data_IF_569494772125
#
_entry.id   IF_569494772125
#
_cell.length_a   1.000
_cell.length_b   1.000
_cell.length_c   1.000
_cell.angle_alpha   90.00
_cell.angle_beta   90.00
_cell.angle_gamma   90.00
#
_symmetry.space_group_name_H-M   'P 1'
#
loop_
_entity.id
_entity.type
_entity.pdbx_description
1 polymer ?
#
# COMPACT_ATOMS: atom_id res chain seq x y z
N UNK A 1 -47.53 53.13 -23.12
CA UNK A 1 -46.31 52.32 -23.87
C UNK A 1 -45.10 52.20 -23.87
N UNK A 2 -44.14 53.11 -22.44
CA UNK A 2 -43.20 52.48 -22.38
C UNK A 2 -43.60 50.94 -21.91
N UNK A 3 -44.66 50.65 -20.70
CA UNK A 3 -44.15 49.36 -20.33
C UNK A 3 -44.46 48.21 -21.67
N UNK A 4 -45.53 48.43 -22.52
CA UNK A 4 -45.20 47.44 -23.38
C UNK A 4 -44.10 47.41 -24.57
N UNK A 5 -43.21 48.77 -24.48
CA UNK A 5 -41.82 48.59 -25.12
C UNK A 5 -40.75 47.78 -24.52
N UNK A 6 -41.18 47.81 -22.98
CA UNK A 6 -39.91 47.01 -22.17
C UNK A 6 -40.42 45.35 -22.19
N UNK A 7 -41.68 45.16 -22.33
CA UNK A 7 -42.32 43.98 -22.35
C UNK A 7 -41.57 43.07 -23.62
N UNK A 8 -41.82 44.15 -24.82
CA UNK A 8 -41.46 43.84 -25.92
C UNK A 8 -40.04 43.49 -26.44
N UNK A 9 -38.86 44.36 -25.58
CA UNK A 9 -37.22 43.99 -25.54
C UNK A 9 -37.02 43.09 -24.91
N UNK A 10 -38.06 43.02 -23.47
CA UNK A 10 -37.35 41.58 -22.82
C UNK A 10 -37.71 40.35 -23.02
N UNK A 11 -38.71 39.80 -24.35
CA UNK A 11 -39.14 39.42 -24.95
C UNK A 11 -38.37 39.10 -26.33
N UNK A 12 -37.64 40.17 -26.93
CA UNK A 12 -37.09 40.17 -27.86
C UNK A 12 -35.00 39.59 -27.52
N UNK A 13 -34.76 39.99 -26.03
CA UNK A 13 -33.85 40.00 -25.63
C UNK A 13 -33.65 38.57 -24.95
N UNK A 14 -34.65 38.36 -24.73
CA UNK A 14 -35.17 36.41 -24.70
C UNK A 14 -34.85 35.67 -25.68
N UNK A 15 -35.04 36.14 -26.96
CA UNK A 15 -34.96 35.25 -28.01
C UNK A 15 -33.70 35.99 -28.61
N UNK A 16 -32.81 36.79 -28.45
CA UNK A 16 -31.58 36.57 -28.88
C UNK A 16 -30.60 35.89 -27.61
N UNK A 17 -31.11 34.48 -27.17
CA UNK A 17 -30.59 34.02 -26.60
C UNK A 17 -29.10 33.38 -27.41
N UNK A 18 -27.82 33.60 -27.09
CA UNK A 18 -26.77 33.05 -27.89
C UNK A 18 -26.57 31.54 -27.97
N UNK A 19 -27.06 31.49 -29.45
CA UNK A 19 -26.18 30.00 -29.55
C UNK A 19 -25.05 29.52 -29.18
N UNK A 20 -24.66 28.82 -28.09
CA UNK A 20 -23.66 28.49 -27.71
C UNK A 20 -22.96 27.87 -29.28
N UNK A 21 -21.94 28.75 -29.78
CA UNK A 21 -21.61 27.90 -30.91
C UNK A 21 -20.38 26.06 -31.00
N UNK A 22 -20.89 25.36 -31.12
CA UNK A 22 -20.00 23.56 -30.97
C UNK A 22 -18.86 23.81 -31.54
N UNK A 23 -18.37 25.04 -32.28
CA UNK A 23 -17.37 25.18 -33.18
C UNK A 23 -15.86 25.42 -31.93
N UNK A 24 -15.09 24.17 -32.65
CA UNK A 24 -13.80 23.79 -31.90
C UNK A 24 -14.24 23.23 -30.43
N UNK A 25 -15.63 22.84 -29.51
CA UNK A 25 -15.66 22.34 -28.83
C UNK A 25 -15.73 20.01 -28.88
N UNK A 26 -14.89 19.92 -28.25
CA UNK A 26 -14.45 18.51 -28.44
C UNK A 26 -15.43 17.48 -27.54
N UNK A 27 -15.93 18.22 -26.39
CA UNK A 27 -16.51 17.80 -25.21
C UNK A 27 -17.77 17.91 -24.77
N UNK A 28 -19.11 17.55 -24.59
CA UNK A 28 -19.87 18.69 -24.39
C UNK A 28 -20.39 17.85 -23.12
N UNK A 29 -21.20 18.68 -22.45
CA UNK A 29 -22.02 18.41 -20.99
C UNK A 29 -23.75 18.58 -21.12
N UNK A 30 -24.57 18.10 -21.57
CA UNK A 30 -26.12 18.33 -21.44
C UNK A 30 -26.57 18.33 -19.99
N UNK A 31 -26.75 20.14 -19.75
CA UNK A 31 -27.10 20.62 -18.55
C UNK A 31 -28.69 20.16 -18.08
N UNK A 32 -29.57 19.31 -19.18
CA UNK A 32 -30.99 19.26 -19.37
C UNK A 32 -31.02 17.89 -18.73
N UNK A 33 -29.88 16.79 -18.67
CA UNK A 33 -30.17 15.53 -18.49
C UNK A 33 -28.64 14.92 -18.17
N UNK A 34 -27.77 15.71 -18.16
CA UNK A 34 -26.17 15.32 -17.43
C UNK A 34 -25.47 14.65 -18.18
N UNK A 35 -26.39 14.34 -19.25
CA UNK A 35 -25.40 13.87 -20.38
C UNK A 35 -24.35 14.23 -20.88
N UNK A 36 -23.09 12.96 -21.30
CA UNK A 36 -21.91 13.49 -21.71
C UNK A 36 -22.05 13.18 -23.35
N UNK A 37 -21.28 14.15 -24.26
CA UNK A 37 -20.67 13.66 -25.70
C UNK A 37 -19.88 14.50 -26.19
N UNK A 38 -19.03 13.10 -26.80
CA UNK A 38 -18.03 13.46 -27.17
C UNK A 38 -17.85 13.43 -28.59
N UNK A 39 -17.24 14.34 -29.74
CA UNK A 39 -17.54 14.48 -30.80
C UNK A 39 -15.91 13.77 -31.62
N UNK A 40 -16.40 12.89 -32.72
CA UNK A 40 -15.47 11.76 -33.34
C UNK A 40 -15.93 12.79 -34.82
N UNK A 41 -14.99 13.13 -35.35
CA UNK A 41 -15.05 13.91 -36.87
C UNK A 41 -16.91 15.13 -37.10
N UNK A 42 -17.10 15.30 -37.09
CA UNK A 42 -18.50 15.80 -37.62
C UNK A 42 -19.21 15.10 -36.61
N UNK A 43 -19.41 14.27 -35.95
CA UNK A 43 -20.30 13.27 -35.18
C UNK A 43 -20.79 13.61 -33.63
N UNK A 44 -21.44 13.32 -33.32
CA UNK A 44 -21.32 13.45 -31.67
C UNK A 44 -21.81 12.33 -31.56
N UNK A 45 -21.22 11.21 -30.02
CA UNK A 45 -21.58 10.21 -29.49
C UNK A 45 -21.72 10.53 -28.16
N UNK A 46 -22.87 9.82 -27.72
CA UNK A 46 -22.68 10.03 -26.31
C UNK A 46 -21.97 9.11 -25.56
N UNK A 47 -22.04 9.26 -24.69
CA UNK A 47 -20.29 8.80 -24.03
C UNK A 47 -20.43 8.21 -22.14
N UNK A 48 -19.63 7.04 -21.86
CA UNK A 48 -20.17 6.65 -20.33
C UNK A 48 -20.08 7.34 -19.08
N UNK A 49 -18.79 8.22 -19.86
CA UNK A 49 -18.06 8.56 -18.31
C UNK A 49 -17.21 9.60 -19.09
N UNK A 50 -16.70 10.62 -18.00
CA UNK A 50 -15.41 11.69 -18.43
C UNK A 50 -14.22 10.95 -18.86
N UNK A 51 -14.00 10.61 -18.29
CA UNK A 51 -12.50 9.21 -18.63
C UNK A 51 -12.47 8.84 -19.69
N UNK A 52 -13.47 8.42 -20.45
CA UNK A 52 -13.85 7.92 -21.56
C UNK A 52 -13.62 8.69 -22.97
N UNK A 53 -15.13 10.47 -22.23
CA UNK A 53 -14.72 11.05 -23.26
C UNK A 53 -13.37 12.19 -23.56
N UNK A 54 -12.31 12.19 -22.15
CA UNK A 54 -10.96 12.39 -22.71
C UNK A 54 -10.27 11.49 -23.33
N UNK A 55 -10.10 10.53 -23.04
CA UNK A 55 -9.47 9.04 -24.21
C UNK A 55 -9.68 9.61 -25.11
N UNK A 56 -10.80 9.08 -25.70
CA UNK A 56 -11.67 9.60 -26.97
C UNK A 56 -11.05 11.13 -27.73
N UNK A 57 -10.95 12.24 -27.03
CA UNK A 57 -10.75 13.08 -27.69
C UNK A 57 -9.39 13.75 -27.66
N UNK A 58 -8.46 12.70 -26.97
CA UNK A 58 -7.27 13.09 -26.74
C UNK A 58 -6.51 14.11 -26.34
N UNK A 59 -7.21 15.24 -25.09
CA UNK A 59 -7.08 15.77 -24.31
C UNK A 59 -8.23 15.82 -22.89
N UNK A 60 -7.40 16.34 -21.84
CA UNK A 60 -7.89 16.69 -20.62
C UNK A 60 -8.51 17.75 -20.44
N UNK A 61 -9.27 17.81 -21.35
CA UNK A 61 -10.72 19.35 -21.64
C UNK A 61 -11.46 19.02 -20.72
N UNK A 62 -12.41 20.11 -19.96
CA UNK A 62 -13.06 20.13 -19.29
C UNK A 62 -14.90 20.36 -20.33
N UNK A 63 -15.75 19.36 -19.94
CA UNK A 63 -16.89 19.40 -21.11
C UNK A 63 -17.71 20.80 -20.99
N UNK A 64 -17.76 21.13 -22.03
CA UNK A 64 -18.52 22.65 -21.81
C UNK A 64 -20.03 22.43 -21.93
N UNK A 65 -20.46 22.83 -21.27
CA UNK A 65 -21.61 23.16 -20.45
C UNK A 65 -23.00 23.59 -21.91
N UNK A 66 -23.67 22.67 -21.98
CA UNK A 66 -24.65 23.62 -23.12
C UNK A 66 -26.16 23.16 -22.95
N UNK A 67 -27.41 23.17 -23.28
CA UNK A 67 -28.09 22.87 -23.55
C UNK A 67 -28.61 21.60 -24.64
N UNK A 68 -29.58 20.78 -24.26
CA UNK A 68 -29.61 19.57 -25.23
C UNK A 68 -30.32 19.98 -26.36
N UNK A 69 -31.04 21.04 -26.76
CA UNK A 69 -31.49 21.19 -27.75
C UNK A 69 -30.33 21.59 -28.90
N UNK A 70 -28.71 22.20 -28.34
CA UNK A 70 -28.22 23.34 -29.15
C UNK A 70 -27.07 21.66 -30.15
N UNK A 71 -27.53 20.83 -29.71
CA UNK A 71 -27.45 19.26 -30.15
C UNK A 71 -28.28 18.97 -31.10
N UNK A 72 -29.75 19.11 -31.35
CA UNK A 72 -30.53 18.60 -32.04
C UNK A 72 -30.04 18.40 -33.32
N UNK A 73 -29.33 19.64 -33.53
CA UNK A 73 -29.37 20.10 -35.03
C UNK A 73 -28.01 19.05 -35.99
N UNK A 74 -27.38 18.28 -34.62
CA UNK A 74 -25.94 17.55 -35.19
C UNK A 74 -25.89 16.12 -35.65
N UNK A 75 -25.12 15.73 -35.75
CA UNK A 75 -25.05 14.52 -36.70
C UNK A 75 -25.05 13.73 -34.94
N UNK A 76 -25.55 12.58 -35.17
CA UNK A 76 -25.32 11.35 -33.83
C UNK A 76 -24.86 10.28 -34.18
N UNK A 77 -24.04 9.68 -33.10
CA UNK A 77 -23.28 8.23 -33.61
C UNK A 77 -23.73 7.18 -32.56
N UNK A 78 -23.12 6.00 -32.02
CA UNK A 78 -23.44 5.10 -31.50
C UNK A 78 -23.30 5.31 -30.01
N UNK A 79 -23.46 4.98 -28.91
CA UNK A 79 -22.55 5.17 -27.39
C UNK A 79 -21.71 4.68 -27.84
N UNK A 80 -20.43 5.55 -26.97
CA UNK A 80 -18.91 4.73 -26.67
C UNK A 80 -18.86 5.20 -25.49
N UNK A 81 -17.56 4.18 -25.22
CA UNK A 81 -16.87 4.39 -23.94
C UNK A 81 -16.72 3.10 -22.92
N UNK A 82 -15.83 3.56 -21.69
CA UNK A 82 -15.51 2.37 -21.40
C UNK A 82 -16.79 1.98 -19.94
N UNK A 83 -17.40 0.79 -19.89
CA UNK A 83 -18.54 0.53 -18.98
C UNK A 83 -17.52 0.49 -17.53
N UNK A 84 -18.29 1.12 -16.54
CA UNK A 84 -17.28 1.05 -14.95
C UNK A 84 -16.14 1.61 -15.00
N UNK A 85 -15.48 2.54 -16.13
CA UNK A 85 -14.74 3.46 -15.98
C UNK A 85 -15.09 4.74 -15.20
N UNK A 86 -14.36 5.50 -14.55
CA UNK A 86 -15.04 6.47 -13.35
C UNK A 86 -15.14 7.88 -14.35
N UNK A 87 -16.69 8.16 -13.51
CA UNK A 87 -17.75 9.53 -13.96
C UNK A 87 -16.70 10.95 -13.78
N UNK A 88 -15.88 10.47 -12.80
CA UNK A 88 -15.33 11.79 -11.91
C UNK A 88 -14.04 11.21 -11.57
N UNK A 89 -12.63 11.98 -12.00
CA UNK A 89 -11.39 11.23 -11.98
C UNK A 89 -10.44 11.98 -10.79
N UNK A 90 -11.28 12.92 -10.22
CA UNK A 90 -10.69 13.63 -8.97
C UNK A 90 -9.75 14.63 -9.55
N UNK A 91 -8.97 15.37 -8.47
CA UNK A 91 -7.29 15.92 -8.85
C UNK A 91 -6.78 14.95 -8.76
N UNK A 92 -5.53 14.74 -8.75
CA UNK A 92 -4.52 13.78 -8.85
C UNK A 92 -3.63 14.19 -7.27
N UNK A 93 -3.62 13.24 -5.76
CA UNK A 93 -2.56 13.84 -4.92
C UNK A 93 -1.29 14.16 -5.53
N UNK A 94 -0.46 15.23 -4.69
CA UNK A 94 0.69 15.43 -5.06
C UNK A 94 1.61 14.33 -4.63
N UNK A 95 3.10 14.34 -5.03
CA UNK A 95 3.89 13.48 -4.45
C UNK A 95 3.79 13.44 -3.03
N UNK A 96 4.17 15.11 -2.85
CA UNK A 96 4.32 14.89 -0.85
C UNK A 96 3.65 14.50 -0.12
N UNK A 97 1.88 14.31 -0.57
CA UNK A 97 1.08 14.46 -0.12
C UNK A 97 0.29 12.82 -0.51
N UNK A 98 1.50 12.00 -1.02
CA UNK A 98 1.11 10.57 -1.12
C UNK A 98 1.67 9.99 -0.47
N UNK A 99 0.52 9.40 0.80
CA UNK A 99 1.38 8.50 1.45
C UNK A 99 0.53 7.47 1.68
N UNK A 100 1.35 5.99 2.27
CA UNK A 100 -0.01 4.65 2.06
C UNK A 100 0.50 4.19 3.47
N UNK A 101 -0.93 3.54 4.05
CA UNK A 101 -0.97 2.85 5.08
C UNK A 101 -1.90 1.64 5.01
N UNK A 102 -1.97 0.57 5.35
CA UNK A 102 -2.89 -0.04 5.80
C UNK A 102 -3.01 -0.61 7.02
N UNK A 103 -4.17 -0.09 7.70
CA UNK A 103 -4.99 -0.37 8.64
C UNK A 103 -5.71 -1.24 9.28
N UNK A 104 -5.59 -2.40 10.26
CA UNK A 104 -6.59 -3.02 10.70
C UNK A 104 -6.74 -2.92 11.91
N UNK A 105 -8.22 -2.86 12.52
CA UNK A 105 -8.81 -2.26 13.61
C UNK A 105 -9.89 -3.82 14.24
N UNK A 106 -9.80 -3.72 15.39
CA UNK A 106 -10.42 -4.87 16.46
C UNK A 106 -12.14 -4.17 16.21
N UNK A 107 -12.27 -3.45 15.89
CA UNK A 107 -14.12 -2.74 16.23
C UNK A 107 -14.71 -3.32 15.11
N UNK A 108 -14.45 -3.63 14.02
CA UNK A 108 -15.23 -4.02 12.93
C UNK A 108 -14.49 -4.79 11.92
N UNK A 109 -13.29 -5.25 12.92
CA UNK A 109 -12.24 -6.37 11.89
C UNK A 109 -12.12 -6.06 10.23
N UNK A 110 -12.46 -4.62 10.27
CA UNK A 110 -11.80 -4.21 9.12
C UNK A 110 -10.58 -3.91 8.58
N UNK A 111 -10.49 -4.03 7.62
CA UNK A 111 -9.17 -3.54 7.00
C UNK A 111 -9.51 -2.00 6.15
N UNK A 112 -8.28 -1.51 6.24
CA UNK A 112 -8.67 -0.02 6.10
C UNK A 112 -7.77 0.48 4.70
N UNK A 113 -7.18 0.55 3.63
CA UNK A 113 -6.01 1.31 2.97
C UNK A 113 -6.36 3.00 3.36
N UNK A 114 -5.57 3.63 3.45
CA UNK A 114 -5.50 5.41 3.91
C UNK A 114 -4.28 5.40 2.33
N UNK A 115 -4.72 6.69 1.88
CA UNK A 115 -4.11 7.24 0.56
C UNK A 115 -3.89 8.45 0.80
N UNK A 116 -3.23 9.11 1.33
CA UNK A 116 -3.30 10.87 1.09
C UNK A 116 -2.44 10.67 2.83
N UNK A 117 -2.97 12.27 2.90
CA UNK A 117 -2.60 12.77 4.57
C UNK A 117 -3.17 12.51 5.78
N UNK A 118 -2.64 11.40 6.36
CA UNK A 118 -3.48 11.09 7.76
C UNK A 118 -3.40 11.84 9.01
N UNK A 119 -4.51 11.86 9.88
CA UNK A 119 -4.10 11.94 11.55
C UNK A 119 -2.99 11.19 12.05
N UNK A 120 -1.89 11.48 11.77
CA UNK A 120 -0.87 10.71 12.35
C UNK A 120 -0.26 10.78 13.53
N UNK A 121 -0.75 12.33 13.82
CA UNK A 121 -0.59 12.19 15.56
C UNK A 121 -1.74 11.84 16.78
N UNK A 122 -2.55 11.05 16.29
CA UNK A 122 -3.32 10.33 16.63
C UNK A 122 -2.66 9.19 16.67
N UNK A 123 -1.51 8.73 16.50
CA UNK A 123 -0.98 7.47 16.31
C UNK A 123 0.33 7.49 16.99
N UNK A 124 0.88 6.08 17.57
CA UNK A 124 1.88 5.86 18.13
C UNK A 124 2.90 5.53 16.95
N UNK A 125 4.19 5.37 16.61
CA UNK A 125 5.20 4.85 16.21
C UNK A 125 5.55 4.08 17.13
N UNK A 126 5.76 2.68 16.53
CA UNK A 126 6.41 1.55 17.02
C UNK A 126 7.81 1.90 17.06
N UNK A 127 8.60 1.97 18.34
CA UNK A 127 9.91 2.86 17.77
C UNK A 127 10.90 1.71 17.95
N UNK A 128 12.34 1.81 17.75
CA UNK A 128 12.98 1.16 17.66
C UNK A 128 13.35 -0.10 18.32
N UNK A 129 13.69 -1.49 18.82
CA UNK A 129 13.60 -2.31 20.07
C UNK A 129 12.22 -2.06 20.60
N UNK A 130 10.97 -2.13 20.05
CA UNK A 130 9.93 -1.94 19.94
C UNK A 130 8.91 -3.44 19.23
N UNK A 131 8.89 -4.05 19.59
CA UNK A 131 7.88 -5.16 18.40
C UNK A 131 6.22 -5.41 18.92
N UNK A 132 5.26 -6.42 18.22
CA UNK A 132 4.08 -6.83 18.36
C UNK A 132 3.96 -8.24 18.54
N UNK A 133 3.63 -8.82 18.91
CA UNK A 133 3.39 -10.65 18.86
C UNK A 133 1.85 -10.61 18.16
N UNK A 134 1.97 -10.92 16.84
CA UNK A 134 0.25 -11.00 16.25
C UNK A 134 0.41 -12.16 15.61
N UNK A 135 -0.70 -12.91 15.10
CA UNK A 135 -1.10 -13.81 14.12
C UNK A 135 -2.69 -13.81 13.18
N UNK A 136 -2.44 -14.42 12.50
CA UNK A 136 -3.69 -14.09 11.29
C UNK A 136 -5.54 -14.61 12.21
N UNK A 137 -4.99 -15.96 12.54
CA UNK A 137 -6.19 -16.34 13.57
C UNK A 137 -5.63 -17.32 14.86
N UNK A 138 -6.51 -17.94 15.74
CA UNK A 138 -5.96 -18.48 16.60
C UNK A 138 -5.71 -19.82 16.30
N UNK A 139 -4.46 -20.30 16.40
CA UNK A 139 -3.63 -21.68 16.01
C UNK A 139 -3.39 -21.26 14.86
N UNK A 140 -3.17 -20.23 14.10
CA UNK A 140 -2.16 -20.01 13.19
C UNK A 140 -0.80 -19.65 14.07
N UNK A 141 0.33 -19.92 12.34
CA UNK A 141 1.34 -19.34 13.21
C UNK A 141 1.69 -17.94 14.14
N UNK A 142 2.11 -17.27 14.69
CA UNK A 142 2.67 -16.44 15.63
C UNK A 142 3.94 -15.93 14.59
N UNK A 143 3.86 -14.22 14.20
CA UNK A 143 4.62 -13.43 13.80
C UNK A 143 5.26 -12.24 14.96
N UNK A 144 6.23 -12.04 14.57
CA UNK A 144 7.09 -10.74 15.28
C UNK A 144 6.68 -9.51 14.34
N UNK A 145 5.81 -8.30 14.97
CA UNK A 145 6.25 -7.36 13.91
C UNK A 145 7.17 -6.63 14.11
N UNK A 146 8.61 -6.30 13.56
CA UNK A 146 9.39 -5.51 14.50
C UNK A 146 10.39 -4.76 12.93
N UNK A 147 10.95 -3.58 13.23
CA UNK A 147 11.88 -3.10 12.17
C UNK A 147 11.11 -2.87 10.98
N UNK A 148 10.37 -2.60 10.82
CA UNK A 148 9.47 -2.81 9.43
C UNK A 148 9.73 -4.11 8.74
N UNK A 149 9.51 -4.94 9.62
CA UNK A 149 9.36 -6.62 8.82
C UNK A 149 8.20 -7.39 10.04
N UNK A 150 7.86 -9.08 9.37
CA UNK A 150 7.32 -9.87 9.72
C UNK A 150 8.43 -10.93 9.77
N UNK A 151 8.73 -11.56 11.28
CA UNK A 151 9.53 -12.71 11.27
C UNK A 151 8.56 -13.70 11.82
N UNK A 152 8.37 -14.82 11.42
CA UNK A 152 7.83 -15.90 11.97
C UNK A 152 8.80 -16.41 13.61
N UNK A 153 7.50 -16.77 14.83
CA UNK A 153 8.19 -16.88 15.60
C UNK A 153 7.40 -18.19 16.34
N UNK A 154 8.26 -19.25 16.84
CA UNK A 154 7.54 -20.65 17.46
C UNK A 154 7.07 -20.21 18.56
N UNK A 155 5.69 -20.30 19.29
CA UNK A 155 5.69 -20.40 20.51
C UNK A 155 5.47 -21.20 21.11
N UNK A 156 5.70 -22.41 20.56
CA UNK A 156 6.33 -23.97 21.22
C UNK A 156 7.37 -24.39 21.57
N UNK A 157 8.67 -23.54 20.72
CA UNK A 157 9.72 -23.79 20.83
C UNK A 157 10.09 -22.56 22.37
N UNK A 158 10.43 -23.48 23.74
CA UNK A 158 11.02 -22.71 24.73
C UNK A 158 12.45 -22.07 25.01
N UNK A 159 13.43 -22.19 23.55
CA UNK A 159 14.42 -21.19 23.20
C UNK A 159 14.15 -19.77 22.88
N UNK A 160 13.03 -19.92 22.05
CA UNK A 160 13.02 -18.86 20.82
C UNK A 160 11.43 -17.78 22.36
N UNK A 161 10.61 -18.49 22.67
CA UNK A 161 10.07 -18.08 23.95
C UNK A 161 10.91 -16.99 24.97
N UNK A 162 12.09 -17.44 25.47
CA UNK A 162 12.61 -17.41 26.84
C UNK A 162 13.71 -16.34 25.90
N UNK A 163 14.38 -16.53 25.16
CA UNK A 163 15.16 -15.11 23.97
C UNK A 163 14.28 -13.74 23.89
N UNK A 164 12.83 -14.08 22.94
CA UNK A 164 12.19 -12.68 22.72
C UNK A 164 11.57 -12.42 24.01
N UNK A 165 11.83 -13.27 25.52
CA UNK A 165 10.62 -12.89 26.10
C UNK A 165 8.98 -12.84 26.32
N UNK A 166 8.57 -14.12 25.32
CA UNK A 166 7.11 -13.95 25.10
C UNK A 166 6.68 -15.14 26.33
N UNK A 167 6.85 -15.46 27.16
CA UNK A 167 5.89 -16.06 28.21
C UNK A 167 5.16 -15.67 28.34
N UNK A 168 3.63 -16.46 28.24
CA UNK A 168 2.20 -16.10 28.54
C UNK A 168 1.84 -15.08 27.89
N UNK A 169 2.39 -15.02 26.84
CA UNK A 169 1.81 -13.60 25.40
C UNK A 169 1.14 -14.78 24.79
N UNK A 170 -0.20 -14.04 24.49
CA UNK A 170 -1.06 -14.36 23.54
C UNK A 170 -0.85 -13.61 22.03
N UNK A 171 -0.69 -13.34 20.64
CA UNK A 171 -0.65 -13.19 19.58
C UNK A 171 -1.82 -12.00 19.72
N UNK A 172 -1.73 -11.08 19.47
CA UNK A 172 -3.04 -10.37 18.74
C UNK A 172 -3.40 -10.81 17.49
N UNK A 173 -4.97 -11.06 16.80
CA UNK A 173 -5.41 -11.38 16.30
C UNK A 173 -5.43 -10.20 15.15
N UNK A 174 -4.81 -10.48 13.73
CA UNK A 174 -4.68 -9.40 12.40
C UNK A 174 -5.46 -9.89 11.12
N UNK A 175 -5.86 -8.66 10.52
CA UNK A 175 -5.81 -9.27 8.93
C UNK A 175 -4.77 -10.08 8.03
N UNK A 176 -5.13 -11.27 7.60
CA UNK A 176 -4.08 -11.86 6.66
C UNK A 176 -3.20 -10.58 5.47
N UNK A 177 -4.41 -9.47 5.09
CA UNK A 177 -3.90 -8.75 4.08
C UNK A 177 -2.86 -7.78 4.82
N UNK A 178 -3.39 -7.73 6.26
CA UNK A 178 -1.98 -6.61 6.85
C UNK A 178 -0.30 -7.54 7.19
N UNK A 179 -0.57 -8.74 7.25
CA UNK A 179 0.91 -9.87 7.45
C UNK A 179 1.11 -9.78 6.20
N UNK A 180 0.22 -10.19 5.56
CA UNK A 180 0.85 -10.11 3.66
C UNK A 180 1.61 -9.15 3.29
N UNK A 181 1.22 -7.99 3.84
CA UNK A 181 1.37 -6.55 2.98
C UNK A 181 3.32 -6.47 3.73
N UNK A 182 3.31 -6.98 4.47
CA UNK A 182 4.56 -6.59 5.58
C UNK A 182 5.29 -7.11 5.27
N UNK A 183 6.69 -6.55 4.97
CA UNK A 183 8.08 -7.89 4.35
C UNK A 183 8.15 -8.88 5.38
N UNK A 184 8.60 -9.96 4.65
CA UNK A 184 8.71 -11.43 5.56
C UNK A 184 10.64 -11.07 5.98
N UNK A 185 10.82 -11.38 6.90
CA UNK A 185 11.95 -11.65 7.42
C UNK A 185 12.59 -12.95 7.26
N UNK A 186 13.99 -13.46 8.12
CA UNK A 186 14.04 -14.99 8.25
C UNK A 186 13.60 -15.45 9.19
N UNK A 187 12.59 -16.37 9.92
CA UNK A 187 12.14 -17.25 10.76
C UNK A 187 12.93 -16.50 12.32
N UNK A 188 12.29 -16.31 13.33
CA UNK A 188 13.30 -16.10 14.37
C UNK A 188 13.27 -17.24 15.12
N UNK A 189 13.93 -18.22 14.97
CA UNK A 189 14.35 -19.61 15.17
C UNK A 189 15.96 -19.94 15.36
N UNK A 190 16.30 -21.06 16.41
CA UNK A 190 18.13 -22.04 16.20
C UNK A 190 18.48 -22.11 15.21
N UNK A 191 19.09 -21.27 14.84
CA UNK A 191 19.65 -21.25 13.50
C UNK A 191 20.47 -22.65 13.39
N UNK A 192 20.11 -23.66 12.31
CA UNK A 192 20.79 -24.62 12.52
C UNK A 192 22.36 -24.79 11.98
N UNK A 193 23.38 -25.31 12.58
CA UNK A 193 24.95 -25.07 12.23
C UNK A 193 25.27 -26.35 12.14
N UNK A 194 25.53 -26.79 10.56
CA UNK A 194 26.64 -27.71 10.28
C UNK A 194 27.82 -28.40 11.19
N UNK A 195 27.67 -29.64 11.54
CA UNK A 195 29.11 -29.85 12.21
C UNK A 195 29.09 -29.53 13.36
N UNK A 196 27.76 -29.23 13.87
CA UNK A 196 28.15 -28.29 15.55
C UNK A 196 29.02 -29.44 16.28
N UNK A 197 29.34 -28.91 17.06
CA UNK A 197 30.33 -29.63 18.24
C UNK A 197 32.10 -30.34 17.64
N UNK A 198 31.68 -29.71 16.43
CA UNK A 198 32.54 -30.59 15.43
C UNK A 198 34.40 -29.80 15.90
N UNK A 199 35.49 -29.53 15.38
CA UNK A 199 36.54 -28.89 15.57
C UNK A 199 36.03 -27.85 14.68
N UNK A 200 36.37 -26.52 14.98
CA UNK A 200 36.43 -25.57 13.92
C UNK A 200 38.01 -25.37 12.76
N UNK A 201 38.05 -25.56 11.81
CA UNK A 201 39.25 -24.86 10.81
C UNK A 201 39.71 -23.49 10.89
N UNK A 202 40.76 -23.60 11.38
CA UNK A 202 41.09 -22.01 11.36
C UNK A 202 40.75 -21.24 12.52
N UNK A 203 40.12 -21.70 13.67
CA UNK A 203 40.34 -21.99 14.87
C UNK A 203 40.30 -22.52 16.03
N UNK A 204 41.53 -22.69 16.17
CA UNK A 204 42.06 -24.32 17.09
C UNK A 204 42.00 -23.48 18.81
N UNK A 205 41.07 -24.39 19.47
CA UNK A 205 40.45 -24.78 20.79
C UNK A 205 39.22 -24.17 20.47
N UNK A 206 38.27 -23.96 19.71
CA UNK A 206 36.71 -23.65 19.47
C UNK A 206 36.16 -24.85 18.84
N UNK A 207 35.17 -25.34 19.18
CA UNK A 207 34.20 -25.94 18.25
C UNK A 207 33.23 -25.36 17.55
N UNK A 208 32.83 -25.64 16.41
CA UNK A 208 31.81 -25.35 15.41
C UNK A 208 30.65 -25.01 16.88
N UNK A 209 30.01 -24.39 16.46
CA UNK A 209 28.61 -23.44 17.53
C UNK A 209 29.01 -22.95 18.58
N UNK A 210 30.63 -22.81 19.00
CA UNK A 210 30.98 -21.77 20.01
C UNK A 210 30.42 -21.06 19.70
N UNK A 211 29.81 -19.95 21.01
CA UNK A 211 29.88 -17.84 20.64
C UNK A 211 30.69 -17.64 21.88
N UNK A 212 31.26 -17.11 20.75
CA UNK A 212 32.58 -15.65 21.22
C UNK A 212 32.04 -14.79 21.21
N UNK A 213 32.01 -14.07 22.24
CA UNK A 213 32.40 -12.71 22.75
C UNK A 213 33.72 -11.70 23.05
N UNK A 214 33.55 -10.60 21.93
CA UNK A 214 34.53 -9.53 22.35
C UNK A 214 34.07 -8.18 22.95
N UNK A 215 34.65 -8.02 23.68
CA UNK A 215 34.39 -6.61 24.55
C UNK A 215 34.90 -5.37 24.03
N UNK A 216 34.14 -4.50 23.66
CA UNK A 216 35.02 -3.12 22.98
C UNK A 216 34.25 -1.90 23.67
N UNK A 217 35.37 -0.89 23.95
CA UNK A 217 34.84 0.25 24.30
C UNK A 217 33.22 0.89 24.19
N UNK A 218 32.61 0.50 22.70
CA UNK A 218 31.43 0.81 22.60
C UNK A 218 29.93 -0.24 22.60
N UNK A 219 30.74 -1.32 23.27
CA UNK A 219 29.70 -2.59 23.61
C UNK A 219 30.77 -3.91 23.47
N UNK A 220 29.66 -5.10 23.68
CA UNK A 220 30.25 -6.22 23.27
C UNK A 220 29.55 -6.74 22.01
N UNK A 221 30.28 -7.68 21.10
CA UNK A 221 30.40 -7.79 19.83
C UNK A 221 29.95 -9.47 20.19
N UNK A 222 29.42 -10.11 19.34
CA UNK A 222 29.33 -11.71 19.67
C UNK A 222 29.15 -12.15 18.39
N UNK A 223 29.87 -13.59 17.81
CA UNK A 223 30.15 -14.33 17.02
C UNK A 223 30.00 -15.37 17.27
N UNK A 224 29.19 -16.15 15.95
CA UNK A 224 29.35 -17.47 16.14
C UNK A 224 30.52 -18.10 15.09
N UNK A 225 30.78 -19.33 15.72
CA UNK A 225 31.84 -20.59 15.17
C UNK A 225 31.39 -21.03 14.30
N UNK A 226 32.10 -21.27 13.03
CA UNK A 226 31.21 -22.42 12.06
C UNK A 226 32.61 -22.84 11.28
N UNK A 227 32.06 -23.46 10.76
CA UNK A 227 32.92 -24.66 9.99
C UNK A 227 34.12 -23.94 8.66
N UNK A 228 33.22 -22.95 8.06
CA UNK A 228 34.19 -22.06 7.20
C UNK A 228 34.54 -20.56 7.69
N UNK A 229 34.30 -20.52 9.33
CA UNK A 229 35.39 -19.07 9.61
C UNK A 229 34.19 -18.75 10.92
N UNK A 230 34.28 -17.80 11.31
CA UNK A 230 33.26 -17.38 12.02
C UNK A 230 32.29 -15.86 11.53
N UNK A 231 30.94 -15.57 12.30
CA UNK A 231 29.65 -14.35 11.93
C UNK A 231 29.36 -13.80 13.19
N UNK A 232 29.47 -12.66 12.59
CA UNK A 232 29.24 -11.88 13.86
C UNK A 232 27.50 -11.82 13.78
N UNK A 233 26.92 -11.78 14.90
CA UNK A 233 25.73 -12.33 15.11
C UNK A 233 25.23 -11.28 16.27
N UNK A 234 23.65 -11.04 16.34
CA UNK A 234 22.70 -9.90 16.93
C UNK A 234 23.23 -10.83 18.33
N UNK A 235 22.38 -10.11 19.56
CA UNK A 235 22.49 -10.66 20.67
C UNK A 235 21.45 -11.37 21.04
N UNK A 236 20.36 -11.87 20.18
CA UNK A 236 19.37 -12.59 20.67
C UNK A 236 19.67 -14.20 19.38
N UNK A 237 20.36 -13.74 18.53
CA UNK A 237 21.12 -14.43 17.91
C UNK A 237 22.24 -15.60 18.73
N UNK A 238 23.00 -14.70 19.45
CA UNK A 238 23.84 -15.34 20.62
C UNK A 238 23.36 -16.52 21.29
N UNK A 239 22.08 -15.91 22.39
CA UNK A 239 20.72 -16.19 23.65
C UNK A 239 20.56 -17.13 22.93
N UNK A 240 20.08 -17.41 21.54
CA UNK A 240 19.19 -18.38 21.02
C UNK A 240 20.06 -19.88 20.97
N UNK A 241 21.18 -19.52 20.40
CA UNK A 241 22.48 -20.30 19.95
C UNK A 241 22.94 -20.78 21.12
N UNK A 242 23.21 -20.43 22.33
CA UNK A 242 23.17 -20.62 23.87
C UNK A 242 22.34 -21.50 24.40
N UNK A 243 21.11 -20.66 24.22
CA UNK A 243 20.23 -21.90 24.95
C UNK A 243 19.91 -23.29 24.30
N UNK A 244 20.00 -23.25 22.93
CA UNK A 244 20.24 -24.64 22.06
C UNK A 244 20.85 -25.61 22.14
N UNK A 245 22.46 -24.90 22.92
CA UNK A 245 23.71 -25.78 23.00
C UNK A 245 23.92 -26.37 23.90
N UNK A 246 23.26 -27.40 24.61
CA UNK A 246 23.56 -28.36 25.58
C UNK A 246 25.16 -28.59 26.32
N UNK A 247 25.84 -28.13 24.95
CA UNK A 247 27.57 -28.53 25.30
C UNK A 247 28.03 -27.49 25.47
N UNK A 248 27.46 -26.25 25.81
CA UNK A 248 28.25 -25.02 25.91
C UNK A 248 28.58 -24.76 27.12
N UNK A 249 29.44 -23.95 27.57
CA UNK A 249 29.83 -22.90 28.73
C UNK A 249 28.72 -22.24 28.64
N UNK A 250 28.63 -21.85 30.34
CA UNK A 250 27.44 -21.18 30.58
C UNK A 250 26.94 -19.89 30.48
N UNK A 251 28.69 -19.34 29.62
CA UNK A 251 28.93 -17.68 29.25
C UNK A 251 29.30 -17.60 28.10
N UNK A 252 29.08 -17.00 27.49
CA UNK A 252 29.45 -16.65 25.83
C UNK A 252 31.26 -16.36 26.32
N UNK A 253 32.62 -17.36 25.73
CA UNK A 253 33.53 -17.34 25.68
C UNK A 253 34.23 -15.61 25.44
N UNK A 254 34.86 -15.43 26.28
CA UNK A 254 35.30 -13.89 26.05
C UNK A 254 36.76 -13.97 25.53
N UNK A 255 36.85 -13.49 24.36
CA UNK A 255 38.37 -13.70 23.40
C UNK A 255 39.00 -11.81 23.38
N UNK A 256 40.06 -12.02 22.70
CA UNK A 256 40.68 -10.50 22.61
C UNK A 256 40.56 -10.64 20.85
N UNK A 257 40.26 -9.01 20.49
CA UNK A 257 40.11 -9.26 19.25
C UNK A 257 41.16 -9.91 18.01
N UNK A 258 42.69 -10.32 18.68
CA UNK A 258 43.50 -10.89 17.69
C UNK A 258 43.04 -12.38 17.46
N UNK A 259 42.52 -12.88 18.59
CA UNK A 259 41.85 -14.35 18.57
C UNK A 259 41.18 -14.76 17.31
N UNK A 260 40.48 -13.85 16.39
CA UNK A 260 39.34 -13.79 15.36
C UNK A 260 40.67 -13.20 14.15
N UNK A 261 41.71 -12.86 14.22
CA UNK A 261 42.18 -12.11 13.03
C UNK A 261 42.88 -13.62 11.60
N UNK A 262 42.72 -14.71 12.04
CA UNK A 262 43.19 -15.51 10.88
C UNK A 262 42.04 -15.94 10.69
N UNK A 263 40.42 -15.87 11.74
CA UNK A 263 39.54 -16.45 11.09
C UNK A 263 38.60 -15.66 9.50
N UNK A 264 37.85 -16.87 8.66
CA UNK A 264 37.40 -15.60 7.55
C UNK A 264 35.84 -15.50 7.97
N UNK A 265 35.67 -13.85 7.93
CA UNK A 265 34.26 -13.79 8.03
C UNK A 265 33.18 -14.23 7.34
N UNK A 266 32.37 -14.82 7.64
CA UNK A 266 31.27 -15.46 6.55
C UNK A 266 29.78 -15.00 6.97
N UNK A 267 29.01 -15.03 6.69
CA UNK A 267 27.17 -14.81 6.19
C UNK A 267 26.52 -16.26 5.98
N UNK A 268 26.74 -16.97 6.62
CA UNK A 268 25.79 -18.71 6.80
C UNK A 268 24.53 -18.67 7.36
N UNK A 269 24.66 -18.27 8.64
CA UNK A 269 23.69 -18.04 9.49
C UNK A 269 22.48 -17.08 8.47
N UNK A 270 21.18 -17.40 9.21
CA UNK A 270 20.34 -16.26 8.75
C UNK A 270 19.64 -15.57 9.47
N UNK A 271 20.18 -14.89 10.26
CA UNK A 271 20.22 -13.87 11.78
C UNK A 271 20.48 -12.64 11.28
N UNK A 272 20.60 -12.31 10.05
CA UNK A 272 20.51 -10.63 9.90
C UNK A 272 19.73 -10.09 10.35
N UNK A 273 18.18 -10.53 9.89
CA UNK A 273 17.38 -9.98 10.55
C UNK A 273 16.28 -10.04 11.34
N UNK A 274 17.28 -10.92 12.73
CA UNK A 274 16.80 -11.29 14.04
C UNK A 274 17.12 -9.68 14.46
N UNK A 275 15.89 -9.11 15.72
CA UNK A 275 16.36 -7.89 16.49
C UNK A 275 17.77 -8.30 17.38
N UNK A 276 18.46 -6.65 17.19
CA UNK A 276 19.58 -6.92 18.15
C UNK A 276 19.47 -6.98 19.98
N UNK A 277 18.19 -6.93 20.32
CA UNK A 277 18.12 -7.31 21.73
C UNK A 277 16.61 -8.05 21.75
N UNK A 278 15.99 -8.19 22.70
CA UNK A 278 14.64 -9.07 22.73
C UNK A 278 13.90 -7.98 22.77
N UNK A 279 13.08 -7.49 21.54
CA UNK A 279 12.44 -6.26 22.01
C UNK A 279 11.09 -5.82 23.05
N UNK A 280 10.39 -5.07 23.68
CA UNK A 280 9.67 -4.58 24.08
C UNK A 280 8.61 -4.91 23.72
N UNK A 281 7.71 -6.24 24.16
CA UNK A 281 6.51 -6.58 22.98
C UNK A 281 5.79 -5.33 24.23
N UNK A 282 4.95 -4.69 22.62
CA UNK A 282 3.74 -3.50 22.89
C UNK A 282 2.48 -4.15 23.53
N UNK A 283 2.14 -3.59 24.16
CA UNK A 283 0.56 -3.87 23.99
C UNK A 283 -0.48 -3.86 23.22
N UNK A 284 -1.65 -4.42 23.35
CA UNK A 284 -2.66 -4.38 22.04
C UNK A 284 -3.48 -3.17 22.40
N UNK A 285 -3.15 -2.44 21.08
CA UNK A 285 -4.02 -1.32 20.73
C UNK A 285 -5.06 -1.92 20.31
N UNK A 286 -6.38 -0.56 19.97
CA UNK A 286 -7.27 -1.09 19.08
C UNK A 286 -7.19 -1.19 17.73
N UNK A 287 -6.11 -0.37 17.09
CA UNK A 287 -5.86 -0.31 15.60
C UNK A 287 -4.35 -0.43 15.34
N UNK A 288 -4.23 -1.20 14.39
CA UNK A 288 -2.27 -1.51 13.86
C UNK A 288 -2.71 -0.67 12.78
N UNK A 289 -1.05 -0.43 11.97
CA UNK A 289 -1.22 0.02 10.90
C UNK A 289 0.30 -0.16 10.62
N UNK A 290 0.70 -0.38 9.24
CA UNK A 290 1.31 -0.70 8.73
C UNK A 290 1.37 1.25 7.71
N UNK A 291 2.64 1.43 7.68
CA UNK A 291 2.58 2.56 6.87
C UNK A 291 3.97 2.78 5.64
N UNK A 292 3.50 3.45 4.61
CA UNK A 292 4.67 3.01 4.06
C UNK A 292 5.09 4.86 3.25
N UNK A 293 6.40 4.98 3.54
CA UNK A 293 6.71 6.80 3.31
C UNK A 293 7.34 6.43 2.23
N UNK A 294 8.05 5.58 1.45
CA UNK A 294 8.84 6.17 0.01
C UNK A 294 8.35 4.74 -0.69
N UNK A 295 7.41 3.92 -0.48
CA UNK A 295 6.80 2.56 -0.64
C UNK A 295 7.61 1.32 -0.06
N UNK A 296 8.64 1.69 0.22
CA UNK A 296 9.83 0.47 0.40
C UNK A 296 10.17 0.19 1.93
N UNK A 297 9.89 1.37 2.85
CA UNK A 297 10.35 1.15 4.35
C UNK A 297 9.15 0.96 4.90
N UNK A 298 8.56 0.17 5.89
CA UNK A 298 8.04 -0.07 6.77
C UNK A 298 7.68 0.40 8.08
N UNK A 299 6.96 1.43 8.53
CA UNK A 299 6.72 1.77 9.87
C UNK A 299 5.33 1.17 10.45
N UNK A 300 5.56 0.63 11.59
CA UNK A 300 4.20 0.27 12.33
C UNK A 300 4.04 1.42 13.07
N UNK A 301 2.69 1.77 12.92
CA UNK A 301 1.75 2.39 14.18
C UNK A 301 0.39 1.86 14.89
N UNK A 302 0.14 2.52 16.24
CA UNK A 302 -0.68 1.73 16.76
C UNK A 302 -1.62 2.93 17.60
N UNK A 303 -2.68 2.70 17.62
CA UNK A 303 -4.19 3.98 18.04
C UNK A 303 -5.19 3.15 18.46
N UNK A 304 -5.64 4.28 18.82
CA UNK A 304 -7.30 3.68 19.51
C UNK A 304 -8.12 3.68 17.88
N UNK A 305 -8.50 4.22 17.00
CA UNK A 305 -8.47 4.02 15.78
C UNK A 305 -8.09 4.07 14.33
N UNK A 306 -8.62 4.29 13.56
CA UNK A 306 -7.80 4.72 11.97
C UNK A 306 -7.62 6.09 11.94
N UNK A 307 -6.19 6.46 11.42
CA UNK A 307 -5.65 8.08 11.50
C UNK A 307 -6.43 8.56 10.04
N UNK A 308 -7.81 8.57 10.19
CA UNK A 308 -8.82 9.59 9.22
C UNK A 308 -8.58 11.41 9.85
N UNK A 309 -8.75 12.09 8.93
CA UNK A 309 -8.67 12.93 9.67
C UNK A 309 -10.41 13.81 10.14
N UNK A 310 -9.84 14.65 11.33
CA UNK A 310 -11.36 14.65 11.81
C UNK A 310 -12.61 15.27 11.16
N UNK A 311 -13.76 14.59 11.28
CA UNK A 311 -15.36 14.78 10.19
C UNK A 311 -15.13 14.39 9.16
N UNK A 312 -14.49 12.98 8.71
CA UNK A 312 -13.55 12.26 7.69
C UNK A 312 -14.11 11.00 8.07
N UNK A 313 -14.66 9.63 7.30
CA UNK A 313 -14.32 8.29 7.21
C UNK A 313 -13.91 7.85 6.21
N UNK A 314 -13.48 6.74 6.32
CA UNK A 314 -13.16 5.68 5.12
C UNK A 314 -14.63 5.59 4.04
N UNK A 315 -14.80 5.26 2.90
CA UNK A 315 -15.64 4.54 1.99
C UNK A 315 -15.50 3.09 2.33
N UNK A 316 -16.14 2.40 2.85
CA UNK A 316 -17.18 0.99 3.08
C UNK A 316 -17.13 0.29 1.26
N UNK A 317 -16.29 -0.25 1.02
CA UNK A 317 -15.77 -1.35 -0.27
C UNK A 317 -17.31 -1.99 -0.27
N UNK A 318 -17.50 -2.20 -1.39
CA UNK A 318 -18.70 -3.37 -1.70
C UNK A 318 -18.73 -4.79 -1.34
N UNK A 319 -16.61 -5.17 -1.75
CA UNK A 319 -17.13 -6.63 -1.56
C UNK A 319 -16.14 -6.66 0.20
N UNK A 320 -16.36 -5.80 0.83
CA UNK A 320 -15.72 -5.84 2.32
C UNK A 320 -16.40 -7.00 2.77
N UNK A 321 -15.51 -8.04 3.81
CA UNK A 321 -16.43 -9.52 4.39
C UNK A 321 -15.68 -9.28 5.69
N UNK A 322 -15.53 -7.92 6.08
CA UNK A 322 -14.93 -7.98 7.79
C UNK A 322 -13.52 -8.36 7.86
N UNK A 323 -13.45 -9.55 8.54
CA UNK A 323 -11.82 -10.49 8.49
C UNK A 323 -11.45 -11.26 7.65
N UNK A 324 -12.49 -10.96 6.24
CA UNK A 324 -12.32 -12.59 5.44
C UNK A 324 -10.68 -11.67 4.63
N UNK A 325 -10.26 -12.12 3.50
CA UNK A 325 -9.47 -11.53 2.50
C UNK A 325 -9.76 -10.42 2.00
N UNK A 326 -10.73 -9.81 1.78
CA UNK A 326 -11.17 -8.43 1.07
C UNK A 326 -10.59 -7.46 1.71
N UNK A 327 -10.81 -6.20 0.94
CA UNK A 327 -10.59 -5.43 1.70
C UNK A 327 -11.74 -4.48 1.76
N UNK A 328 -11.85 -3.90 3.15
CA UNK A 328 -12.95 -3.58 3.69
C UNK A 328 -13.25 -2.07 3.38
N UNK A 329 -12.57 -1.49 3.42
CA UNK A 329 -12.42 0.19 3.42
C UNK A 329 -11.24 0.66 2.61
N UNK A 330 -11.80 1.74 1.98
CA UNK A 330 -10.35 2.76 1.20
C UNK A 330 -10.71 4.44 2.13
N UNK A 331 -9.47 5.13 2.59
CA UNK A 331 -9.83 6.45 2.71
C UNK A 331 -9.00 6.88 1.67
N UNK A 332 -9.26 8.30 0.92
CA UNK A 332 -8.82 8.70 -0.10
C UNK A 332 -9.50 10.22 -0.25
N UNK A 333 -8.78 11.50 0.24
CA UNK A 333 -9.69 12.47 0.63
C UNK A 333 -10.88 12.61 -0.72
N UNK A 334 -12.04 12.82 -0.31
CA UNK A 334 -13.35 13.56 -1.28
C UNK A 334 -12.60 14.36 -2.44
N UNK A 335 -13.06 14.07 -3.63
CA UNK A 335 -12.54 14.99 -4.90
C UNK A 335 -11.16 15.04 -5.58
N UNK A 336 -10.21 14.07 -4.70
CA UNK A 336 -9.03 13.61 -5.30
C UNK A 336 -9.09 12.44 -5.65
N UNK A 337 -7.35 11.95 -6.10
CA UNK A 337 -7.47 10.79 -7.02
C UNK A 337 -5.48 10.40 -6.41
N UNK A 338 -5.47 9.19 -7.20
CA UNK A 338 -4.05 8.98 -6.58
C UNK A 338 -3.54 8.42 -8.18
N UNK A 339 -2.57 9.27 -8.65
CA UNK A 339 -2.31 8.64 -9.83
C UNK A 339 -0.73 8.11 -9.25
N UNK A 340 -0.51 6.55 -9.69
CA UNK A 340 0.27 6.08 -8.82
C UNK A 340 1.35 4.54 -9.78
N UNK A 341 2.49 4.13 -9.77
CA UNK A 341 3.29 3.12 -10.11
C UNK A 341 3.86 1.85 -9.81
N UNK A 342 2.93 1.09 -9.60
CA UNK A 342 3.68 0.10 -8.88
C UNK A 342 5.01 -0.44 -8.73
N UNK A 343 5.70 -0.37 -7.41
CA UNK A 343 7.38 -0.28 -7.39
C UNK A 343 8.02 1.16 -7.50
N UNK A 344 9.14 0.86 -7.98
CA UNK A 344 10.04 2.41 -7.50
C UNK A 344 10.03 2.52 -8.94
N UNK A 345 10.57 1.84 -10.22
CA UNK A 345 10.88 2.44 -11.35
C UNK A 345 10.42 1.33 -12.49
N UNK A 346 9.33 1.18 -12.93
CA UNK A 346 9.27 0.35 -14.03
C UNK A 346 7.98 -0.46 -13.88
N UNK A 347 6.79 -0.29 -13.06
CA UNK A 347 5.90 -0.85 -13.01
C UNK A 347 4.84 -0.07 -13.72
N UNK A 348 3.61 -0.86 -14.04
CA UNK A 348 2.29 -0.64 -14.05
C UNK A 348 1.64 0.45 -13.69
N UNK A 349 0.86 1.70 -13.96
CA UNK A 349 0.38 2.79 -13.85
C UNK A 349 -0.93 2.39 -13.49
N UNK A 350 -1.65 3.19 -12.23
CA UNK A 350 -2.93 3.06 -11.67
C UNK A 350 -3.61 4.44 -11.14
N UNK A 351 -4.65 4.71 -11.98
CA UNK A 351 -5.61 5.69 -10.95
C UNK A 351 -6.13 4.73 -10.25
N UNK A 352 -6.50 5.80 -8.97
CA UNK A 352 -6.93 4.97 -7.61
C UNK A 352 -8.41 6.51 -7.62
N UNK A 353 -9.50 6.35 -7.07
CA UNK A 353 -10.57 7.26 -6.94
C UNK A 353 -10.57 7.37 -5.54
N UNK A 354 -11.29 7.82 -4.53
CA UNK A 354 -12.00 8.17 -3.58
C UNK A 354 -13.18 7.04 -3.42
N UNK A 355 -13.42 6.95 -4.19
CA UNK A 355 -13.95 5.02 -3.84
C UNK A 355 -12.92 4.10 -3.77
N UNK A 356 -11.78 3.94 -4.02
CA UNK A 356 -11.04 2.84 -3.27
C UNK A 356 -10.96 1.79 -4.58
N UNK A 357 -11.14 2.56 -6.06
CA UNK A 357 -11.30 1.35 -7.50
C UNK A 357 -9.67 2.03 -8.00
N UNK A 358 -8.86 0.89 -8.63
CA UNK A 358 -7.90 0.83 -9.05
C UNK A 358 -8.03 1.07 -10.70
N UNK A 359 -7.46 1.86 -11.55
CA UNK A 359 -7.66 1.60 -12.95
C UNK A 359 -6.87 1.28 -13.19
N UNK A 360 -6.08 0.46 -14.69
CA UNK A 360 -5.10 0.54 -14.98
C UNK A 360 -4.96 1.48 -16.31
N UNK A 361 -3.63 2.46 -16.55
CA UNK A 361 -3.56 3.11 -17.34
C UNK A 361 -1.95 2.86 -17.73
N UNK A 362 -2.40 2.25 -19.30
CA UNK A 362 -1.23 1.83 -19.77
C UNK A 362 -0.08 2.38 -20.32
N UNK A 363 -0.50 3.56 -20.85
CA UNK A 363 0.98 4.49 -21.12
C UNK A 363 0.78 5.99 -20.76
N UNK A 364 1.82 6.81 -21.52
CA UNK A 364 2.05 8.31 -21.24
C UNK A 364 0.65 9.24 -21.97
N UNK A 365 0.72 8.83 -22.86
CA UNK A 365 -0.52 9.23 -23.86
C UNK A 365 -2.08 9.41 -22.97
N UNK A 366 -2.23 7.89 -22.37
CA UNK A 366 -3.89 7.98 -21.89
C UNK A 366 -3.31 8.34 -20.73
N UNK A 367 -2.39 8.67 -20.00
CA UNK A 367 -2.01 9.01 -18.58
C UNK A 367 -1.98 11.21 -18.96
N UNK A 368 -2.02 11.71 -20.23
CA UNK A 368 -1.82 12.92 -20.53
C UNK A 368 -3.56 13.50 -20.85
N UNK A 369 -3.98 12.05 -21.36
CA UNK A 369 -5.21 12.70 -21.94
C UNK A 369 -6.41 12.81 -20.81
N UNK A 370 -6.00 12.24 -19.45
CA UNK A 370 -6.64 11.87 -18.41
C UNK A 370 -6.55 13.14 -17.64
N UNK A 371 -5.46 13.68 -17.58
CA UNK A 371 -5.17 14.81 -17.24
C UNK A 371 -4.15 14.65 -15.98
N UNK A 372 -3.32 13.10 -15.98
CA UNK A 372 -2.81 12.96 -14.39
C UNK A 372 -0.76 13.64 -15.32
N UNK A 373 -0.86 13.50 -13.73
CA UNK A 373 0.94 14.54 -13.62
C UNK A 373 1.49 12.82 -13.81
N UNK A 374 2.92 13.24 -13.02
CA UNK A 374 3.71 12.16 -12.65
C UNK A 374 3.03 11.18 -11.34
N UNK A 375 3.13 9.93 -12.08
CA UNK A 375 2.60 8.98 -10.99
C UNK A 375 3.86 8.80 -9.69
N UNK A 376 3.43 8.76 -8.38
CA UNK A 376 4.18 8.27 -7.14
C UNK A 376 4.33 6.60 -6.72
N UNK A 377 5.25 6.16 -6.36
CA UNK A 377 5.40 5.25 -6.22
C UNK A 377 4.47 4.78 -4.99
N UNK A 378 3.89 3.45 -5.54
CA UNK A 378 2.96 2.27 -4.66
C UNK A 378 3.63 1.00 -4.28
N UNK A 379 3.26 0.76 -3.09
CA UNK A 379 3.88 -0.75 -1.98
C UNK A 379 2.52 -1.47 -3.23
N UNK A 380 2.89 -2.65 -3.96
CA UNK A 380 2.69 -3.69 -4.55
C UNK A 380 1.29 -4.49 -3.93
N UNK A 381 1.79 -4.66 -2.51
CA UNK A 381 0.73 -5.62 -1.89
C UNK A 381 -0.38 -5.27 -1.50
N UNK A 382 -0.31 -3.17 -1.56
CA UNK A 382 -1.41 -2.68 -1.61
C UNK A 382 -2.36 -2.41 -2.51
N UNK A 383 -2.17 -1.82 -3.92
CA UNK A 383 -2.33 -2.57 -4.89
C UNK A 383 -3.24 -3.79 -5.48
N UNK A 384 -2.87 -4.72 -4.78
CA UNK A 384 -3.40 -5.69 -5.39
C UNK A 384 -4.61 -6.28 -4.96
N UNK A 385 -4.94 -5.40 -3.19
CA UNK A 385 -6.00 -5.47 -2.38
C UNK A 385 -7.72 -4.68 -3.27
N UNK A 386 -7.18 -3.17 -3.67
CA UNK A 386 -8.05 -2.79 -4.48
C UNK A 386 -8.76 -3.17 -5.11
N UNK A 387 -9.88 -3.19 -5.70
CA UNK A 387 -10.97 -3.56 -6.51
C UNK A 387 -10.61 -3.09 -7.96
N UNK A 388 -10.31 -4.22 -8.62
CA UNK A 388 -9.77 -3.77 -9.90
C UNK A 388 -10.84 -2.75 -10.80
N UNK A 389 -10.93 -1.86 -11.33
CA UNK A 389 -11.71 -1.68 -12.76
C UNK A 389 -10.84 -1.55 -13.74
N UNK A 390 -11.50 -1.43 -15.07
CA UNK A 390 -11.32 -1.57 -16.44
C UNK A 390 -9.80 -0.67 -16.81
N UNK A 391 -9.13 -1.04 -17.53
CA UNK A 391 -8.25 -0.46 -18.22
C UNK A 391 -8.79 1.04 -18.98
N UNK A 392 -8.15 1.88 -18.32
CA UNK A 392 -8.14 2.98 -19.28
C UNK A 392 -7.34 3.70 -20.75
N UNK A 393 -7.79 3.15 -21.38
CA UNK A 393 -7.28 3.39 -22.76
C UNK A 393 -8.02 3.76 -23.95
N UNK A 394 -7.46 4.47 -24.88
CA UNK A 394 -8.02 5.02 -26.19
C UNK A 394 -9.05 3.94 -26.79
N UNK A 395 -8.49 2.71 -27.34
CA UNK A 395 -8.90 1.94 -28.00
C UNK A 395 -10.48 0.91 -27.07
N UNK A 396 -10.08 1.00 -25.78
CA UNK A 396 -11.31 0.38 -24.93
C UNK A 396 -12.12 1.71 -25.00
N UNK A 397 -12.07 2.83 -24.86
CA UNK A 397 -13.02 4.24 -24.84
C UNK A 397 -13.46 4.41 -26.12
N UNK A 398 -12.95 4.09 -27.66
CA UNK A 398 -13.58 4.11 -28.65
C UNK A 398 -14.38 3.24 -29.26
N UNK A 399 -14.49 2.41 -28.85
CA UNK A 399 -15.58 0.70 -28.87
C UNK A 399 -17.24 1.35 -28.97
N UNK A 400 -17.65 1.31 -29.93
CA UNK A 400 -19.31 1.46 -29.52
C UNK A 400 -20.36 0.36 -29.72
N UNK A 401 -21.18 0.83 -28.85
CA UNK A 401 -21.99 -0.27 -28.06
C UNK A 401 -23.63 0.32 -28.17
N UNK A 402 -24.30 -0.62 -28.36
CA UNK A 402 -25.71 -0.07 -28.54
C UNK A 402 -26.14 -0.30 -27.19
N UNK A 403 -25.94 -1.48 -26.06
CA UNK A 403 -25.80 -1.27 -25.10
C UNK A 403 -25.02 -1.83 -23.98
N UNK A 404 -25.34 -1.74 -22.89
CA UNK A 404 -24.16 -2.02 -22.02
C UNK A 404 -24.70 -3.05 -21.11
N UNK A 405 -23.86 -4.52 -21.75
CA UNK A 405 -24.22 -5.77 -20.90
C UNK A 405 -24.06 -5.29 -19.48
N UNK A 406 -24.87 -6.12 -18.28
CA UNK A 406 -24.57 -6.35 -16.88
C UNK A 406 -24.37 -7.42 -16.82
N UNK A 407 -23.54 -7.66 -15.93
CA UNK A 407 -23.27 -9.28 -15.43
C UNK A 407 -24.38 -9.62 -14.87
N UNK A 408 -24.35 -11.34 -15.53
CA UNK A 408 -25.54 -12.11 -14.95
C UNK A 408 -26.09 -11.86 -13.84
#
# INVERSE_FOLDING_TARGET
MLTAAALAAATLLGLLRPHVALDGARVVLARDSGALFVRVGDTWHPVLNLASARLIAASAVDPLTIRQADLDGSKRGPLLGIPGAPAFLGRPLAAADTAWSLCDSDGAGATTILLGRTDAASMRVLGGGQAMLVAAAAGSPAYLLHDGHRARVDLADAAVVRTLRLEGRAPRLVSQSLLEAVPEAAPIAVPRIPGLGGAAPGLPGFAIGTVLRITRADGDEYYAVLAGGVQRIGRVAADLLRLSNPQGSADAVTVAPDALRTAPVVAALPVSGFPDRAPAVSEPAATICAGWGDARSVAFLTGAAVPVPPGRAPVTLAQADGRGPALDAVYLPPGRSAYVRAGANAGTRYLITDTGVRFAVPDDDAAADLGLGQPSPAPWPLLTLLPAGPELSRPNASVARDTVAGAP
#
